data_IF_019233034635
#
_entry.id   IF_019233034635
#
_cell.length_a   1.000
_cell.length_b   1.000
_cell.length_c   1.000
_cell.angle_alpha   90.00
_cell.angle_beta   90.00
_cell.angle_gamma   90.00
#
_symmetry.space_group_name_H-M   'P 1'
#
loop_
_entity.id
_entity.type
_entity.pdbx_description
1 polymer ?
#
# COMPACT_ATOMS: atom_id res chain seq x y z
N UNK A 1 -11.41 40.65 1.58
CA UNK A 1 -11.41 39.26 1.86
C UNK A 1 -10.00 38.28 2.12
N UNK A 2 -8.98 38.94 3.24
CA UNK A 2 -7.79 38.36 2.57
C UNK A 2 -7.84 36.57 3.03
N UNK A 3 -7.84 35.93 2.03
CA UNK A 3 -7.60 34.57 2.31
C UNK A 3 -5.95 33.99 2.73
N UNK A 4 -6.12 34.21 3.96
CA UNK A 4 -4.88 33.54 4.92
C UNK A 4 -4.65 32.22 4.17
N UNK A 5 -3.03 31.96 4.10
CA UNK A 5 -2.27 31.30 3.18
C UNK A 5 -2.37 30.22 4.94
N UNK A 6 -2.64 28.65 4.45
CA UNK A 6 -2.50 27.92 5.45
C UNK A 6 -1.19 27.86 6.69
N UNK A 7 -1.35 28.13 7.44
CA UNK A 7 -0.56 27.99 8.59
C UNK A 7 0.00 26.44 8.59
N UNK A 8 1.63 26.96 8.41
CA UNK A 8 2.48 25.93 8.73
C UNK A 8 2.45 24.78 9.50
N UNK A 9 1.75 23.22 9.78
CA UNK A 9 1.68 22.48 10.68
C UNK A 9 2.64 21.82 10.90
N UNK A 10 3.01 22.23 11.94
CA UNK A 10 4.49 21.32 12.99
C UNK A 10 4.18 19.90 13.27
N UNK A 11 5.51 19.93 13.83
CA UNK A 11 5.77 18.70 14.35
C UNK A 11 4.57 17.60 15.12
N UNK A 12 4.03 16.20 15.00
CA UNK A 12 2.88 15.53 15.40
C UNK A 12 3.27 14.55 16.12
N UNK A 13 2.92 14.17 16.94
CA UNK A 13 3.05 13.10 18.39
C UNK A 13 1.91 11.73 17.51
N UNK A 14 0.71 12.19 17.30
CA UNK A 14 -0.44 11.73 16.64
C UNK A 14 0.34 9.92 15.87
N UNK A 15 0.45 9.30 15.99
CA UNK A 15 0.97 7.96 15.19
C UNK A 15 0.00 7.96 13.55
N UNK A 16 -0.93 8.57 13.48
CA UNK A 16 -1.63 8.43 12.09
C UNK A 16 -1.28 9.74 11.76
N UNK A 17 -0.25 10.83 11.77
CA UNK A 17 0.46 12.04 11.30
C UNK A 17 1.22 11.24 10.32
N UNK A 18 1.04 11.72 8.68
CA UNK A 18 1.63 11.53 7.48
C UNK A 18 3.00 11.53 7.53
N UNK A 19 3.45 12.22 7.63
CA UNK A 19 5.09 12.80 8.21
C UNK A 19 5.45 11.58 8.89
N UNK A 20 5.34 11.02 10.19
CA UNK A 20 5.43 10.22 10.71
C UNK A 20 5.10 8.66 9.98
N UNK A 21 4.08 8.51 9.23
CA UNK A 21 4.11 6.91 8.41
C UNK A 21 4.88 6.87 7.50
N UNK A 22 5.08 8.58 7.23
CA UNK A 22 6.07 8.23 5.84
C UNK A 22 7.45 8.14 6.37
N UNK A 23 7.80 8.41 7.33
CA UNK A 23 9.13 8.54 7.87
C UNK A 23 9.33 6.83 8.27
N UNK A 24 8.30 6.43 9.06
CA UNK A 24 8.66 4.83 9.10
C UNK A 24 8.60 3.87 8.20
N UNK A 25 8.14 4.32 6.83
CA UNK A 25 8.32 3.52 5.83
C UNK A 25 9.75 4.13 5.09
N UNK A 26 10.01 4.93 4.58
CA UNK A 26 11.42 5.48 4.03
C UNK A 26 12.66 4.71 5.16
N UNK A 27 13.67 4.78 4.25
CA UNK A 27 14.64 4.35 5.28
C UNK A 27 15.54 5.48 6.01
N UNK A 28 15.87 5.49 6.98
CA UNK A 28 16.28 6.54 8.14
C UNK A 28 17.31 7.99 7.23
N UNK A 29 16.72 9.24 7.51
CA UNK A 29 16.82 10.37 7.24
C UNK A 29 16.69 10.46 5.61
N UNK A 30 16.29 9.56 4.72
CA UNK A 30 15.94 9.72 3.42
C UNK A 30 14.41 10.78 2.85
N UNK A 31 13.53 11.01 3.96
CA UNK A 31 12.42 11.78 3.77
C UNK A 31 12.77 12.78 3.22
N UNK A 32 12.01 12.96 1.74
CA UNK A 32 12.29 14.74 0.92
C UNK A 32 10.68 14.93 0.51
N UNK A 33 10.25 16.22 1.15
CA UNK A 33 8.87 15.92 0.90
C UNK A 33 8.56 16.32 -0.56
N UNK A 34 7.81 16.16 -1.33
CA UNK A 34 7.22 17.07 -2.62
C UNK A 34 6.71 18.25 -2.50
N UNK A 35 6.28 18.53 -1.60
CA UNK A 35 5.36 19.56 -1.34
C UNK A 35 5.54 20.14 0.37
N UNK A 36 5.17 21.28 0.02
CA UNK A 36 5.20 21.82 1.89
C UNK A 36 4.28 21.04 2.91
N UNK A 37 4.12 20.90 3.75
CA UNK A 37 3.21 20.31 4.56
C UNK A 37 1.78 21.35 4.76
N UNK A 38 0.36 20.96 4.20
CA UNK A 38 -0.38 21.56 4.03
C UNK A 38 -1.86 20.93 4.94
N UNK A 39 -3.03 21.37 4.68
CA UNK A 39 -3.96 20.86 5.09
C UNK A 39 -5.06 19.89 4.13
N UNK A 40 -4.01 19.99 3.23
CA UNK A 40 -5.14 19.09 2.00
C UNK A 40 -5.52 17.82 2.55
N UNK A 41 -4.83 17.02 3.56
CA UNK A 41 -5.37 15.60 4.04
C UNK A 41 -4.56 14.63 3.55
N UNK A 42 -3.38 15.05 2.52
CA UNK A 42 -2.56 14.31 2.21
C UNK A 42 -1.05 14.41 2.30
N UNK A 43 0.27 13.79 2.18
CA UNK A 43 1.44 14.13 2.54
C UNK A 43 2.21 13.73 1.30
N UNK A 44 2.65 14.01 0.69
CA UNK A 44 3.68 13.14 -0.37
C UNK A 44 5.28 13.67 -0.19
N UNK A 45 5.78 12.24 -0.34
CA UNK A 45 7.01 12.29 0.02
C UNK A 45 8.00 11.66 -1.13
N UNK A 46 9.45 11.43 -1.45
CA UNK A 46 10.52 10.95 -1.93
C UNK A 46 11.40 10.31 -0.79
N UNK A 47 12.13 9.53 -1.20
CA UNK A 47 13.11 9.01 -0.30
C UNK A 47 13.80 7.41 -0.51
N UNK A 48 14.41 6.63 -0.01
CA UNK A 48 14.87 5.49 -0.14
C UNK A 48 13.68 4.26 0.46
N UNK A 49 13.75 3.32 0.12
CA UNK A 49 13.42 2.24 0.64
C UNK A 49 14.46 0.71 0.18
N UNK A 50 14.92 0.12 1.44
CA UNK A 50 16.26 -0.49 1.34
C UNK A 50 17.70 0.12 -0.09
N UNK A 51 17.28 1.32 -0.16
CA UNK A 51 18.41 1.95 -1.10
C UNK A 51 17.24 2.24 -2.39
N UNK A 52 16.48 1.87 -2.47
CA UNK A 52 15.99 2.00 -3.83
C UNK A 52 15.15 3.32 -4.07
N UNK A 53 15.28 4.30 -4.96
CA UNK A 53 14.41 5.44 -5.00
C UNK A 53 12.87 5.12 -4.74
N UNK A 54 12.03 6.18 -3.92
CA UNK A 54 10.78 4.95 -3.59
C UNK A 54 10.19 6.66 -3.93
N UNK A 55 8.88 6.59 -4.40
CA UNK A 55 7.94 7.54 -4.47
C UNK A 55 6.90 7.38 -3.10
N UNK A 56 6.54 7.91 -2.64
CA UNK A 56 5.18 7.64 -1.84
C UNK A 56 4.39 8.62 -1.34
N UNK A 57 3.20 8.55 -1.02
CA UNK A 57 1.83 9.19 -0.33
C UNK A 57 1.38 9.11 0.75
N UNK A 58 0.95 9.61 1.72
CA UNK A 58 0.35 8.85 2.84
C UNK A 58 -1.17 10.19 3.12
N UNK A 59 -2.12 9.21 3.48
CA UNK A 59 -3.59 9.59 3.45
C UNK A 59 -3.26 10.26 4.85
N UNK A 60 -4.35 11.24 5.41
CA UNK A 60 -4.13 11.95 6.53
C UNK A 60 -5.44 11.33 7.22
N UNK A 61 -5.82 10.29 8.21
CA UNK A 61 -6.79 10.42 9.02
C UNK A 61 -7.29 11.28 9.61
N UNK A 62 -5.82 12.28 10.29
CA UNK A 62 -6.68 12.95 11.42
C UNK A 62 -7.29 14.30 10.56
N UNK A 63 -7.19 14.34 9.29
CA UNK A 63 -7.82 15.85 8.95
C UNK A 63 -9.09 15.06 7.97
N UNK A 64 -9.67 15.46 8.82
CA UNK A 64 -11.50 14.81 8.13
C UNK A 64 -11.55 13.56 7.65
N UNK A 65 -10.83 12.95 8.86
CA UNK A 65 -11.14 11.24 8.42
C UNK A 65 -10.18 11.31 6.93
N UNK A 66 -8.86 11.93 6.64
CA UNK A 66 -8.72 11.20 5.35
C UNK A 66 -9.32 11.34 3.96
N UNK A 67 -10.48 12.49 4.40
CA UNK A 67 -11.29 12.82 2.85
C UNK A 67 -10.56 13.59 1.75
N UNK A 68 -10.34 12.94 0.53
CA UNK A 68 -9.96 13.21 -0.38
C UNK A 68 -10.63 14.34 -1.13
N UNK A 69 -9.90 15.47 -1.37
CA UNK A 69 -10.37 16.84 -1.78
C UNK A 69 -9.21 17.44 -2.98
N UNK A 70 -9.54 18.24 -3.22
CA UNK A 70 -8.91 18.60 -4.53
C UNK A 70 -8.02 18.84 -4.50
N UNK A 71 -7.14 19.26 -3.89
CA UNK A 71 -5.66 19.84 -3.25
C UNK A 71 -4.70 18.77 -3.06
N UNK A 72 -5.76 17.61 -1.89
CA UNK A 72 -5.32 16.36 -1.55
C UNK A 72 -4.84 15.26 -2.96
N UNK A 73 -5.99 15.11 -3.60
CA UNK A 73 -5.47 14.07 -5.00
C UNK A 73 -4.65 14.97 -5.85
N UNK A 74 -4.56 16.49 -5.65
CA UNK A 74 -3.62 16.54 -6.96
C UNK A 74 -2.18 16.51 -6.46
N UNK A 75 -2.09 16.29 -4.61
CA UNK A 75 -0.79 15.89 -4.63
C UNK A 75 -0.19 14.43 -4.73
N UNK A 76 -1.34 13.90 -4.67
CA UNK A 76 -1.41 12.05 -4.63
C UNK A 76 -0.94 12.05 -6.68
N UNK A 77 -1.55 13.04 -7.35
CA UNK A 77 -1.39 12.80 -9.37
C UNK A 77 0.08 13.60 -9.27
N UNK A 78 1.00 14.08 -8.83
CA UNK A 78 1.92 14.86 -8.68
C UNK A 78 2.71 13.89 -8.55
N UNK A 79 2.73 12.69 -7.13
CA UNK A 79 3.55 11.78 -6.97
C UNK A 79 3.66 10.64 -7.91
N UNK A 80 2.47 10.09 -8.24
CA UNK A 80 2.78 9.38 -9.24
C UNK A 80 3.28 9.97 -10.99
N UNK A 81 2.85 11.23 -11.05
CA UNK A 81 3.75 11.61 -11.80
C UNK A 81 5.22 12.18 -11.98
N UNK A 82 6.05 12.35 -10.80
CA UNK A 82 7.01 11.88 -10.22
C UNK A 82 7.77 10.39 -10.50
N UNK A 83 6.69 9.55 -9.86
CA UNK A 83 7.15 8.36 -9.78
C UNK A 83 7.45 7.74 -11.23
N UNK A 84 6.68 7.99 -12.37
CA UNK A 84 6.56 7.63 -13.53
C UNK A 84 7.49 8.20 -14.32
N UNK A 85 8.24 9.76 -14.42
CA UNK A 85 9.22 10.67 -15.11
C UNK A 85 10.64 10.12 -13.99
N UNK A 86 10.45 9.21 -13.12
CA UNK A 86 11.50 8.92 -12.26
C UNK A 86 11.93 7.48 -12.52
N UNK A 87 11.25 6.85 -13.27
CA UNK A 87 10.93 4.81 -13.20
C UNK A 87 11.20 4.25 -11.86
N UNK A 88 10.37 5.03 -10.85
CA UNK A 88 10.60 4.82 -9.24
C UNK A 88 9.50 4.13 -9.05
N UNK A 89 9.42 2.76 -8.34
CA UNK A 89 8.09 2.82 -7.38
C UNK A 89 6.94 3.50 -6.71
N UNK A 90 6.12 3.29 -6.33
CA UNK A 90 5.21 3.86 -5.93
C UNK A 90 4.52 3.43 -4.62
N UNK A 91 4.65 4.08 -3.58
CA UNK A 91 3.80 3.64 -2.48
C UNK A 91 2.40 4.22 -1.74
N UNK A 92 1.38 3.74 -1.84
CA UNK A 92 0.05 4.52 -1.29
C UNK A 92 -0.48 4.27 0.07
N UNK A 93 0.46 4.69 1.04
CA UNK A 93 -0.35 4.41 2.67
C UNK A 93 -1.39 4.92 2.49
N UNK A 94 -2.50 4.13 2.39
CA UNK A 94 -4.50 4.39 2.95
C UNK A 94 -4.65 4.32 4.50
N UNK A 95 -5.67 5.53 4.47
CA UNK A 95 -6.38 5.89 5.75
C UNK A 95 -7.30 6.99 4.87
N UNK A 96 -8.17 6.79 4.68
CA UNK A 96 -8.94 7.84 3.23
C UNK A 96 -10.86 7.32 3.82
N UNK A 97 -11.73 7.95 4.45
CA UNK A 97 -12.88 7.79 4.35
C UNK A 97 -13.34 8.47 3.51
N UNK A 98 -13.18 8.29 2.26
CA UNK A 98 -13.33 8.57 0.64
C UNK A 98 -13.35 9.90 0.29
N UNK A 99 -14.56 10.88 -0.34
CA UNK A 99 -14.49 12.05 -1.47
C UNK A 99 -14.76 12.80 -0.09
N UNK A 100 -14.04 14.08 -0.18
CA UNK A 100 -14.41 15.07 0.62
C UNK A 100 -15.84 15.76 0.04
N UNK A 101 -16.96 15.60 0.57
CA UNK A 101 -17.91 16.11 0.65
C UNK A 101 -18.37 17.31 0.43
N UNK A 102 -17.72 18.16 1.08
CA UNK A 102 -17.96 20.06 1.52
C UNK A 102 -17.26 20.22 -0.20
N UNK A 103 -16.22 19.48 -1.00
CA UNK A 103 -15.56 20.37 -2.04
C UNK A 103 -16.85 19.57 -3.30
N UNK A 104 -18.20 18.50 -2.60
CA UNK A 104 -18.39 18.55 -4.24
C UNK A 104 -18.40 17.24 -5.23
N UNK A 105 -19.01 17.71 -6.41
CA UNK A 105 -18.27 17.08 -7.70
C UNK A 105 -17.38 17.44 -8.19
N UNK A 106 -16.74 18.61 -7.44
CA UNK A 106 -14.74 18.92 -7.82
C UNK A 106 -13.46 17.52 -7.30
N UNK A 107 -14.64 17.37 -5.86
CA UNK A 107 -13.51 16.15 -5.57
C UNK A 107 -13.58 14.80 -6.02
N UNK A 108 -14.97 14.68 -6.79
CA UNK A 108 -14.80 13.02 -7.33
C UNK A 108 -14.35 13.52 -8.92
N UNK A 109 -13.97 14.69 -9.34
CA UNK A 109 -13.40 14.87 -10.48
C UNK A 109 -11.94 14.58 -10.08
N UNK A 110 -11.48 14.83 -8.99
CA UNK A 110 -9.90 14.78 -8.29
C UNK A 110 -9.53 13.70 -8.02
N UNK A 111 -10.53 12.87 -7.57
CA UNK A 111 -10.48 11.36 -7.28
C UNK A 111 -10.53 10.46 -8.86
N UNK A 112 -11.29 11.00 -10.17
CA UNK A 112 -11.36 10.05 -10.92
C UNK A 112 -9.67 10.43 -11.51
N UNK A 113 -9.25 11.84 -11.29
CA UNK A 113 -7.64 12.28 -12.24
C UNK A 113 -6.56 11.42 -11.64
N UNK A 114 -6.87 11.06 -10.28
CA UNK A 114 -5.99 10.02 -9.35
C UNK A 114 -5.99 8.75 -9.87
N UNK A 115 -7.56 8.25 -9.86
CA UNK A 115 -7.22 6.71 -10.42
C UNK A 115 -6.88 6.76 -12.13
N UNK A 116 -7.28 7.73 -12.87
CA UNK A 116 -6.43 8.14 -14.28
C UNK A 116 -4.74 7.85 -14.14
N UNK A 117 -4.24 8.28 -12.77
CA UNK A 117 -2.80 8.43 -12.97
C UNK A 117 -2.18 6.81 -12.82
N UNK A 118 -3.24 6.38 -11.61
CA UNK A 118 -3.00 5.16 -11.25
C UNK A 118 -2.87 3.87 -12.61
N UNK A 119 -3.72 4.09 -13.37
CA UNK A 119 -4.18 3.51 -14.64
C UNK A 119 -3.14 3.80 -15.70
N UNK A 120 -2.29 4.88 -15.83
CA UNK A 120 -1.36 5.51 -16.38
C UNK A 120 -0.21 4.95 -16.42
N UNK A 121 0.55 4.19 -14.40
CA UNK A 121 1.08 3.83 -13.81
C UNK A 121 1.46 2.53 -14.34
N UNK A 122 0.16 1.53 -14.29
CA UNK A 122 -0.30 0.02 -14.53
C UNK A 122 0.35 -0.51 -15.49
N UNK A 123 1.04 -1.52 -14.65
CA UNK A 123 2.43 -2.74 -15.50
C UNK A 123 3.73 -1.56 -16.08
N UNK A 124 3.65 -0.56 -15.48
CA UNK A 124 4.67 0.79 -15.83
C UNK A 124 5.79 0.81 -14.55
N UNK A 125 5.72 1.19 -13.63
CA UNK A 125 5.71 1.24 -12.59
C UNK A 125 5.33 0.08 -11.51
N UNK A 126 6.23 -0.14 -10.52
CA UNK A 126 5.26 -1.31 -9.08
C UNK A 126 4.57 -0.20 -8.44
N UNK A 127 3.64 -0.51 -8.10
CA UNK A 127 2.59 -0.16 -7.65
C UNK A 127 2.18 -0.43 -5.95
N UNK A 128 1.95 -0.52 -5.10
CA UNK A 128 2.03 -1.05 -3.58
C UNK A 128 1.05 -0.23 -2.71
N UNK A 129 -0.02 -0.90 -2.14
CA UNK A 129 -1.04 -0.42 -1.36
C UNK A 129 -0.84 -0.83 -0.33
N UNK A 130 -0.34 0.16 0.56
CA UNK A 130 -0.43 -0.65 2.57
C UNK A 130 -1.71 0.13 2.82
N UNK A 131 -2.38 -0.07 3.21
CA UNK A 131 -3.79 0.10 4.14
C UNK A 131 -3.94 -0.34 5.43
N UNK A 132 -3.88 0.83 6.50
CA UNK A 132 -3.66 0.79 7.57
C UNK A 132 -4.86 1.78 8.41
N UNK A 133 -5.88 1.17 7.62
CA UNK A 133 -7.28 2.46 8.27
C UNK A 133 -8.58 2.03 6.98
N UNK A 134 -9.34 3.07 6.90
CA UNK A 134 -9.96 3.38 5.76
C UNK A 134 -9.73 3.30 4.83
N UNK A 135 -10.60 2.46 3.63
CA UNK A 135 -10.68 3.33 2.29
C UNK A 135 -11.78 2.99 1.62
N UNK A 136 -12.69 3.89 2.07
CA UNK A 136 -13.98 3.49 2.23
C UNK A 136 -14.71 4.93 0.20
N UNK A 137 -15.55 3.89 0.09
CA UNK A 137 -16.34 4.95 -1.16
C UNK A 137 -14.96 5.05 -2.42
N UNK A 138 -15.27 5.95 -2.80
CA UNK A 138 -13.95 6.40 -3.94
C UNK A 138 -12.72 5.97 -3.91
N UNK A 139 -12.10 6.15 -2.43
CA UNK A 139 -10.82 5.74 -1.82
C UNK A 139 -10.66 4.29 -1.99
N UNK A 140 -11.51 3.39 -1.92
CA UNK A 140 -11.59 2.31 -2.11
C UNK A 140 -10.87 1.94 -3.38
N UNK A 141 -11.32 2.27 -4.08
CA UNK A 141 -10.58 1.77 -5.51
C UNK A 141 -9.30 2.22 -5.89
N UNK A 142 -8.82 3.31 -5.19
CA UNK A 142 -7.46 3.71 -5.04
C UNK A 142 -6.16 2.30 -4.76
N UNK A 143 -6.28 1.38 -3.74
CA UNK A 143 -5.46 0.10 -3.68
C UNK A 143 -6.27 -1.06 -4.68
N UNK A 144 -7.23 -0.69 -5.09
CA UNK A 144 -7.89 -1.93 -5.79
C UNK A 144 -7.14 -1.95 -7.86
N UNK A 145 -6.92 -0.38 -7.57
CA UNK A 145 -5.70 -0.24 -9.03
C UNK A 145 -4.35 -0.21 -9.14
N UNK A 146 -3.79 -0.89 -7.63
CA UNK A 146 -2.20 -1.22 -7.61
C UNK A 146 -2.11 -2.57 -7.54
N UNK A 147 -0.74 -3.35 -7.80
CA UNK A 147 -0.13 -4.01 -8.23
C UNK A 147 -0.34 -5.17 -6.83
N UNK A 148 -0.08 -4.71 -5.93
CA UNK A 148 0.06 -5.82 -4.70
C UNK A 148 -0.72 -4.55 -3.30
N UNK A 149 -1.69 -5.33 -2.52
CA UNK A 149 -2.27 -4.60 -1.43
C UNK A 149 -1.79 -5.22 -0.36
N UNK A 150 -1.07 -4.59 0.26
CA UNK A 150 -0.72 -4.56 2.16
C UNK A 150 -2.23 -4.28 2.78
N UNK A 151 -2.68 -4.91 3.58
CA UNK A 151 -3.86 -4.66 4.97
C UNK A 151 -3.21 -5.14 6.20
N UNK A 152 -3.29 -3.93 7.06
CA UNK A 152 -3.12 -3.65 8.45
C UNK A 152 -4.31 -4.52 9.05
N UNK A 153 -4.31 -4.75 10.45
CA UNK A 153 -5.76 -5.47 11.39
C UNK A 153 -6.56 -4.46 11.02
N UNK A 154 -6.76 -3.11 11.61
CA UNK A 154 -7.49 -2.32 11.76
C UNK A 154 -7.98 -1.34 10.06
N UNK A 155 -7.60 -1.89 9.17
CA UNK A 155 -7.87 -1.75 7.50
C UNK A 155 -9.33 -2.33 7.24
N UNK A 156 -10.06 -1.60 6.60
CA UNK A 156 -10.95 -1.29 6.18
C UNK A 156 -11.42 -0.65 4.85
N UNK A 157 -11.93 -2.02 3.66
CA UNK A 157 -11.90 -1.51 1.71
C UNK A 157 -13.10 -1.83 1.96
N UNK A 158 -13.91 -0.43 1.53
CA UNK A 158 -15.35 -0.74 0.78
C UNK A 158 -15.78 -0.14 -0.10
N UNK A 159 -16.38 -0.03 -1.14
CA UNK A 159 -17.22 0.53 -1.80
C UNK A 159 -18.52 1.51 -1.07
N UNK A 160 -19.27 0.75 -0.20
CA UNK A 160 -20.80 0.93 0.52
C UNK A 160 -20.57 0.45 2.16
N UNK A 161 -20.52 1.45 2.74
CA UNK A 161 -20.69 1.56 4.27
C UNK A 161 -21.73 0.43 4.72
N UNK A 162 -21.07 -0.39 5.73
CA UNK A 162 -22.39 -1.09 6.29
C UNK A 162 -23.57 -1.15 6.47
N UNK A 163 -23.71 0.83 7.13
CA UNK A 163 -25.14 1.37 7.32
C UNK A 163 -26.06 1.36 5.92
N UNK A 164 -25.29 2.41 5.03
CA UNK A 164 -26.24 1.86 3.72
C UNK A 164 -26.27 0.47 2.96
N UNK A 165 -25.67 -0.42 3.38
CA UNK A 165 -25.87 -2.05 3.08
C UNK A 165 -26.76 -2.29 4.00
N UNK A 166 -27.62 -2.29 5.46
CA UNK A 166 -28.13 -2.31 5.66
C UNK A 166 -29.73 -1.62 5.80
N UNK A 167 -29.58 -0.32 5.25
CA UNK A 167 -31.07 0.22 4.75
C UNK A 167 -31.28 0.14 3.41
N UNK A 168 -30.43 -0.35 2.76
CA UNK A 168 -30.93 -0.78 1.52
C UNK A 168 -31.00 -2.15 0.99
N UNK A 169 -30.65 -3.20 1.79
CA UNK A 169 -30.72 -4.53 1.78
C UNK A 169 -31.48 -5.28 2.92
N UNK A 170 -31.36 -4.47 3.90
CA UNK A 170 -31.43 -5.16 5.77
C UNK A 170 -30.66 -5.88 6.01
N UNK A 171 -29.60 -6.13 5.70
CA UNK A 171 -28.62 -6.85 6.02
C UNK A 171 -27.70 -6.06 7.25
N UNK A 172 -27.56 -6.99 8.44
CA UNK A 172 -26.61 -6.12 9.21
C UNK A 172 -24.99 -6.64 8.93
N UNK A 173 -24.36 -6.11 8.94
CA UNK A 173 -22.94 -6.75 8.52
C UNK A 173 -22.14 -5.52 9.34
N UNK A 174 -21.10 -6.08 9.97
CA UNK A 174 -20.45 -4.79 10.48
C UNK A 174 -19.10 -4.68 9.48
N UNK A 175 -18.65 -3.80 10.41
CA UNK A 175 -17.09 -3.17 8.94
C UNK A 175 -16.13 -4.29 8.81
N UNK A 176 -15.98 -4.87 9.87
CA UNK A 176 -14.70 -6.15 9.62
C UNK A 176 -15.04 -6.93 9.17
N UNK A 177 -16.36 -7.91 9.17
CA UNK A 177 -17.02 -8.84 8.01
C UNK A 177 -16.92 -8.60 6.83
N UNK A 178 -17.29 -6.84 6.45
CA UNK A 178 -17.47 -6.23 4.95
C UNK A 178 -16.43 -6.37 4.34
N UNK A 179 -15.93 -5.76 4.88
CA UNK A 179 -14.65 -5.01 4.63
C UNK A 179 -12.79 -4.95 5.38
N UNK A 180 -12.80 -5.96 6.15
CA UNK A 180 -11.86 -6.20 6.90
C UNK A 180 -10.52 -6.92 6.30
N UNK A 181 -9.24 -7.34 6.71
CA UNK A 181 -8.37 -8.03 6.04
C UNK A 181 -8.86 -9.75 5.84
N UNK A 182 -9.49 -10.19 6.97
CA UNK A 182 -9.10 -11.65 6.87
C UNK A 182 -10.63 -11.67 5.42
N UNK A 183 -11.53 -10.66 5.26
CA UNK A 183 -12.40 -11.21 4.46
C UNK A 183 -11.96 -10.64 3.16
N UNK A 184 -10.91 -9.69 2.80
CA UNK A 184 -10.84 -9.77 1.53
C UNK A 184 -9.39 -10.46 1.11
N UNK A 185 -8.45 -10.72 2.23
CA UNK A 185 -7.98 -12.30 2.02
C UNK A 185 -8.24 -13.47 1.53
N UNK A 186 -9.03 -14.11 2.59
CA UNK A 186 -9.84 -15.26 1.96
C UNK A 186 -11.73 -15.46 1.57
N UNK A 187 -12.04 -14.28 0.97
CA UNK A 187 -13.28 -14.14 0.29
C UNK A 187 -13.20 -13.88 -0.98
N UNK A 188 -12.67 -12.73 -1.03
CA UNK A 188 -12.97 -11.46 -1.80
C UNK A 188 -11.76 -11.55 -3.16
N UNK A 189 -10.22 -11.77 -2.39
CA UNK A 189 -9.23 -11.56 -3.05
C UNK A 189 -8.58 -10.40 -3.59
N UNK A 190 -9.42 -9.40 -2.50
CA UNK A 190 -8.46 -8.27 -3.12
C UNK A 190 -7.20 -7.83 -1.73
N UNK A 191 -7.40 -8.90 -0.68
CA UNK A 191 -6.08 -8.31 0.26
C UNK A 191 -5.23 -9.43 -0.47
N UNK A 192 -3.94 -9.25 -0.60
CA UNK A 192 -2.89 -10.12 -1.30
C UNK A 192 -2.15 -10.52 0.14
N UNK A 193 -1.62 -9.32 1.09
CA UNK A 193 -0.88 -10.07 2.04
C UNK A 193 -1.75 -9.21 3.74
N UNK A 194 -2.28 -9.88 4.26
CA UNK A 194 -2.77 -9.40 5.61
C UNK A 194 -1.20 -9.34 6.75
N UNK A 195 -1.06 -7.77 7.63
CA UNK A 195 -0.06 -7.59 8.14
C UNK A 195 -0.26 -8.11 9.67
N UNK A 196 0.23 -8.08 10.27
CA UNK A 196 -0.34 -8.71 12.02
C UNK A 196 -0.03 -6.99 12.84
N UNK A 197 0.09 -5.87 12.19
CA UNK A 197 0.43 -4.52 12.64
C UNK A 197 0.69 -3.72 11.78
N UNK A 198 0.43 -2.53 12.25
CA UNK A 198 0.93 -0.93 10.69
C UNK A 198 2.50 -1.28 10.81
N UNK A 199 3.02 -1.62 11.63
CA UNK A 199 4.15 -1.70 11.37
C UNK A 199 5.21 -2.73 10.67
N UNK A 200 4.62 -3.89 11.08
CA UNK A 200 4.46 -5.51 9.78
C UNK A 200 4.14 -4.95 8.77
N UNK A 201 2.88 -4.08 8.58
CA UNK A 201 2.49 -3.90 7.47
C UNK A 201 3.39 -3.04 6.07
N UNK A 202 3.94 -1.82 7.17
CA UNK A 202 5.42 -1.06 6.42
C UNK A 202 6.50 -1.84 6.38
N UNK A 203 6.96 -3.01 6.94
CA UNK A 203 8.09 -3.96 6.89
C UNK A 203 7.53 -4.58 5.46
N UNK A 204 6.67 -5.01 5.41
CA UNK A 204 5.82 -6.09 3.90
C UNK A 204 6.43 -4.92 2.84
N UNK A 205 5.79 -3.57 3.25
CA UNK A 205 5.19 -3.16 2.13
C UNK A 205 7.10 -2.59 1.21
N UNK A 206 7.67 -2.75 2.54
CA UNK A 206 9.23 -2.33 1.86
C UNK A 206 9.98 -3.21 1.49
N UNK A 207 9.86 -4.90 2.06
CA UNK A 207 10.28 -5.88 0.92
C UNK A 207 9.53 -6.31 -0.08
N UNK A 208 8.39 -5.53 -0.19
CA UNK A 208 7.80 -5.80 -2.02
C UNK A 208 8.61 -4.69 -2.63
N UNK A 209 8.79 -3.51 -2.38
CA UNK A 209 9.97 -2.66 -3.11
C UNK A 209 11.34 -3.51 -3.14
N UNK A 210 11.49 -3.99 -2.45
CA UNK A 210 12.80 -4.94 -2.73
C UNK A 210 12.49 -5.89 -3.91
N UNK A 211 11.56 -6.61 -3.61
CA UNK A 211 11.35 -7.63 -4.66
C UNK A 211 11.28 -7.01 -6.02
N UNK A 212 10.40 -5.81 -6.43
CA UNK A 212 10.14 -5.46 -7.87
C UNK A 212 11.04 -4.88 -8.49
N UNK A 213 12.32 -4.60 -7.51
CA UNK A 213 13.38 -3.46 -8.12
C UNK A 213 14.68 -3.64 -8.05
N UNK A 214 14.73 -4.65 -6.79
CA UNK A 214 16.05 -5.31 -6.53
C UNK A 214 16.00 -6.74 -7.23
N UNK A 215 16.92 -6.64 -8.57
CA UNK A 215 17.09 -8.09 -9.14
C UNK A 215 18.05 -8.78 -8.55
N UNK A 216 18.07 -9.53 -7.94
CA UNK A 216 19.19 -10.31 -7.16
C UNK A 216 20.27 -10.70 -8.18
N UNK A 217 21.45 -11.17 -7.93
CA UNK A 217 22.72 -11.96 -8.68
C UNK A 217 22.52 -13.50 -9.06
N UNK A 218 22.98 -14.24 -10.42
CA UNK A 218 22.97 -15.33 -9.90
C UNK A 218 24.42 -16.04 -9.57
N UNK A 219 24.03 -16.87 -8.32
CA UNK A 219 24.97 -17.41 -7.33
C UNK A 219 25.65 -18.72 -8.55
N UNK A 220 26.18 -18.16 -9.23
CA UNK A 220 26.74 -19.57 -10.13
C UNK A 220 27.54 -20.95 -8.83
N UNK A 221 28.08 -20.73 -7.88
CA UNK A 221 28.75 -21.38 -7.12
C UNK A 221 27.56 -22.05 -6.13
N UNK A 222 26.65 -22.09 -6.27
CA UNK A 222 24.90 -22.50 -5.93
C UNK A 222 24.99 -23.70 -6.76
N UNK A 223 24.82 -22.84 -8.04
CA UNK A 223 24.34 -23.55 -8.96
C UNK A 223 25.21 -25.21 -9.36
N UNK A 224 26.28 -25.01 -9.38
CA UNK A 224 27.44 -25.98 -9.63
C UNK A 224 27.37 -26.58 -8.26
N UNK A 225 27.24 -26.24 -6.89
CA UNK A 225 26.97 -27.36 -5.49
C UNK A 225 26.52 -28.69 -5.58
N UNK A 226 25.67 -28.62 -7.45
CA UNK A 226 24.69 -29.82 -7.27
C UNK A 226 23.33 -29.64 -6.59
N UNK A 227 22.27 -30.44 -7.72
CA UNK A 227 21.07 -29.96 -7.81
C UNK A 227 20.63 -30.69 -6.37
N UNK A 228 19.50 -30.33 -5.58
CA UNK A 228 18.35 -30.61 -4.21
C UNK A 228 17.56 -31.42 -5.15
N UNK A 229 17.65 -33.28 -4.35
CA UNK A 229 16.78 -33.87 -4.73
C UNK A 229 14.86 -33.54 -3.83
N UNK A 230 14.31 -32.88 -5.15
CA UNK A 230 13.19 -32.79 -4.79
C UNK A 230 12.25 -34.00 -4.67
N UNK A 231 12.63 -34.87 -5.67
CA UNK A 231 12.17 -36.20 -5.55
C UNK A 231 11.78 -36.90 -4.37
N UNK A 232 12.67 -36.65 -3.24
CA UNK A 232 12.76 -37.16 -1.80
C UNK A 232 11.59 -36.46 -1.17
N UNK A 233 11.16 -35.66 -1.22
CA UNK A 233 10.12 -34.41 -0.53
C UNK A 233 8.90 -35.32 -1.21
N UNK A 234 9.21 -35.67 -2.42
CA UNK A 234 7.50 -36.37 -2.87
C UNK A 234 6.75 -37.61 -2.21
N UNK A 235 5.46 -37.97 -2.41
CA UNK A 235 4.97 -39.03 -1.81
C UNK A 235 5.58 -39.78 -2.58
N UNK A 236 5.49 -41.79 -2.50
CA UNK A 236 5.75 -42.30 -3.17
C UNK A 236 4.22 -42.56 -4.03
N UNK A 237 3.18 -42.43 -3.47
CA UNK A 237 2.19 -42.56 -4.46
C UNK A 237 1.92 -41.09 -5.10
N UNK A 238 1.35 -41.17 -6.52
CA UNK A 238 1.35 -40.44 -7.36
C UNK A 238 -0.39 -39.98 -7.15
N UNK A 239 -0.97 -40.42 -6.56
CA UNK A 239 -2.08 -40.00 -6.02
C UNK A 239 -2.72 -39.66 -4.70
N UNK A 240 -1.34 -39.38 -3.76
CA UNK A 240 -1.61 -38.98 -2.96
C UNK A 240 -1.43 -37.41 -2.76
N UNK A 241 -2.15 -36.51 -2.13
CA UNK A 241 -1.89 -35.12 -2.09
C UNK A 241 -0.87 -34.85 -0.72
N UNK A 242 0.32 -33.64 -1.55
CA UNK A 242 0.97 -33.36 -0.34
C UNK A 242 0.87 -31.80 -0.31
N UNK A 243 1.93 -31.37 0.85
CA UNK A 243 2.13 -29.77 0.70
C UNK A 243 3.37 -29.78 -0.14
N UNK A 244 2.97 -28.41 -1.39
CA UNK A 244 4.05 -28.21 -2.16
C UNK A 244 4.84 -27.53 -1.50
N UNK A 245 4.89 -26.74 -0.17
CA UNK A 245 6.01 -25.14 0.32
C UNK A 245 7.12 -25.85 0.75
N UNK A 246 7.34 -27.04 0.71
CA UNK A 246 8.48 -28.06 1.30
C UNK A 246 9.57 -27.48 0.30
N UNK A 247 8.84 -28.12 -0.94
CA UNK A 247 9.69 -28.10 -2.26
C UNK A 247 9.44 -26.70 -2.94
N UNK A 248 8.46 -25.69 -2.71
CA UNK A 248 8.87 -24.16 -2.90
C UNK A 248 10.47 -24.11 -2.33
N UNK A 249 10.67 -23.86 -0.90
CA UNK A 249 11.32 -23.78 0.07
C UNK A 249 12.74 -24.41 -0.12
N UNK A 250 12.95 -25.82 -0.51
CA UNK A 250 14.02 -26.33 -0.96
C UNK A 250 14.79 -25.43 -2.55
N UNK A 251 13.78 -24.88 -2.94
CA UNK A 251 13.99 -24.01 -4.27
C UNK A 251 14.65 -22.59 -4.17
N UNK A 252 13.97 -22.07 -3.50
CA UNK A 252 13.98 -20.97 -3.29
C UNK A 252 15.34 -20.25 -2.54
N UNK A 253 16.02 -19.57 -2.86
CA UNK A 253 17.15 -18.74 -2.27
C UNK A 253 16.92 -18.11 -0.91
N UNK A 254 17.86 -19.08 0.54
CA UNK A 254 17.63 -18.72 2.02
C UNK A 254 17.62 -17.08 2.58
N UNK A 255 16.47 -16.88 3.14
CA UNK A 255 16.61 -15.55 3.46
C UNK A 255 17.89 -15.20 4.37
N UNK A 256 18.53 -15.69 5.28
CA UNK A 256 19.28 -15.72 6.00
C UNK A 256 20.74 -15.22 5.11
N UNK A 257 20.93 -15.45 3.74
CA UNK A 257 22.21 -15.68 3.47
C UNK A 257 22.71 -14.41 2.40
N UNK A 258 22.30 -13.28 2.47
CA UNK A 258 22.03 -12.29 1.54
C UNK A 258 21.72 -10.65 2.13
N UNK A 259 22.45 -10.52 3.23
CA UNK A 259 22.06 -9.03 4.24
C UNK A 259 20.70 -9.32 5.02
N UNK A 260 20.85 -8.50 5.66
CA UNK A 260 20.24 -8.10 6.79
C UNK A 260 18.23 -9.01 6.34
N UNK A 261 17.91 -9.69 7.30
CA UNK A 261 16.49 -9.82 6.91
C UNK A 261 15.47 -8.91 6.23
N UNK A 262 15.10 -9.34 4.60
CA UNK A 262 14.51 -8.35 3.76
C UNK A 262 12.96 -8.00 4.56
#
# INVERSE_FOLDING_TARGET
MTILAPEVVGESLDPRDPLLRLSAFFDDNSVELLHERDRSGVLAGAGTVQGVRTIAFCTDGTIMGGAMGVEGCRHIVNAYDTAISEQSPIVGIWHSGGARLAEGVRALHAVGLVFEAMIRASGYIPQISVVVGFAAGGAAYGPALTDVIVMAPDSRVFVTGPDVVRSVTGEDVDMASLGGPDTHHKKSGVCHIVADDETDAYARGRRLVGFFCQQGHFDRSKAEAGDTDLHALLPESAKRAYDVHPLVNALLDDPAQGGEPF
#
